data_IF_105282303897
#
_entry.id   IF_105282303897
#
_cell.length_a   1.000
_cell.length_b   1.000
_cell.length_c   1.000
_cell.angle_alpha   90.00
_cell.angle_beta   90.00
_cell.angle_gamma   90.00
#
_symmetry.space_group_name_H-M   'P 1'
#
loop_
_entity.id
_entity.type
_entity.pdbx_description
1 polymer ?
#
# COMPACT_ATOMS: atom_id res chain seq x y z
N UNK A 1 101.68 -15.91 -4.27
CA UNK A 1 100.74 -15.45 -5.05
C UNK A 1 99.72 -16.73 -5.26
N UNK A 2 98.78 -16.51 -5.39
CA UNK A 2 97.36 -17.04 -5.64
C UNK A 2 96.39 -15.73 -5.31
N UNK A 3 95.61 -14.87 -6.01
CA UNK A 3 94.37 -14.86 -5.54
C UNK A 3 93.13 -15.61 -5.53
N UNK A 4 92.34 -15.75 -4.74
CA UNK A 4 90.83 -16.13 -4.29
C UNK A 4 89.92 -15.12 -4.18
N UNK A 5 89.61 -15.10 -5.47
CA UNK A 5 88.50 -14.16 -5.26
C UNK A 5 86.85 -15.16 -4.78
N UNK A 6 86.32 -14.72 -3.39
CA UNK A 6 85.36 -15.14 -3.12
C UNK A 6 83.92 -14.14 -3.48
N UNK A 7 82.86 -14.93 -4.40
CA UNK A 7 81.53 -14.65 -4.97
C UNK A 7 80.90 -14.92 -4.07
N UNK A 8 80.61 -13.68 -3.18
CA UNK A 8 79.13 -13.58 -2.81
C UNK A 8 77.74 -13.82 -3.20
N UNK A 9 77.25 -14.84 -3.53
CA UNK A 9 75.80 -15.02 -4.12
C UNK A 9 74.66 -13.87 -3.02
N UNK A 10 74.55 -13.28 -2.95
CA UNK A 10 72.91 -12.72 -2.46
C UNK A 10 71.60 -13.21 -3.01
N UNK A 11 70.81 -13.97 -2.13
CA UNK A 11 70.01 -14.50 -2.34
C UNK A 11 68.76 -13.32 -2.38
N UNK A 12 68.06 -12.89 -3.15
CA UNK A 12 67.30 -11.55 -2.92
C UNK A 12 65.77 -12.22 -2.28
N UNK A 13 65.26 -12.55 -1.47
CA UNK A 13 64.15 -13.01 -1.15
C UNK A 13 63.12 -11.84 -1.48
N UNK A 14 62.42 -11.61 -2.73
CA UNK A 14 61.23 -11.47 -3.37
C UNK A 14 59.70 -12.01 -2.37
N UNK A 15 59.33 -10.96 -0.72
CA UNK A 15 58.52 -11.25 -0.54
C UNK A 15 57.34 -10.77 -0.98
N UNK A 16 56.50 -11.41 -2.09
CA UNK A 16 55.16 -11.37 -2.41
C UNK A 16 54.02 -11.12 -0.97
N UNK A 17 53.83 -9.65 -0.85
CA UNK A 17 52.53 -9.56 0.04
C UNK A 17 51.44 -9.76 -0.88
N UNK A 18 50.31 -10.87 -0.92
CA UNK A 18 49.32 -11.14 -1.34
C UNK A 18 48.46 -10.01 -1.08
N UNK A 19 48.26 -9.01 -1.59
CA UNK A 19 46.96 -8.25 -0.92
C UNK A 19 45.97 -8.86 -1.83
N UNK A 20 44.79 -9.36 -0.72
CA UNK A 20 43.76 -10.04 -1.34
C UNK A 20 42.45 -9.25 -1.45
N UNK A 21 42.55 -8.22 -2.79
CA UNK A 21 40.98 -7.35 -2.75
C UNK A 21 40.23 -8.14 -2.84
N UNK A 22 39.94 -8.02 -1.43
CA UNK A 22 38.21 -8.14 -1.02
C UNK A 22 37.45 -7.69 -2.02
N UNK A 23 37.38 -8.36 -3.09
CA UNK A 23 35.53 -7.79 -3.95
C UNK A 23 34.60 -7.47 -2.96
N UNK A 24 33.94 -6.80 -2.04
CA UNK A 24 32.58 -6.54 -1.39
C UNK A 24 31.92 -6.42 -2.67
N UNK A 25 31.22 -7.89 -3.47
CA UNK A 25 30.39 -7.24 -4.57
C UNK A 25 29.57 -6.23 -3.75
N UNK A 26 29.50 -4.79 -4.47
CA UNK A 26 28.38 -4.07 -4.40
C UNK A 26 26.99 -4.57 -4.43
N UNK A 27 26.55 -5.36 -3.64
CA UNK A 27 24.80 -5.79 -3.73
C UNK A 27 24.43 -3.86 -3.69
N UNK A 28 23.74 -4.20 -4.95
CA UNK A 28 23.42 -2.59 -5.41
C UNK A 28 22.12 -2.72 -4.60
N UNK A 29 22.34 -2.06 -3.73
CA UNK A 29 21.12 -1.58 -2.64
C UNK A 29 19.36 -1.68 -3.33
N UNK A 30 18.40 -2.29 -2.87
CA UNK A 30 17.30 -2.35 -3.49
C UNK A 30 16.56 -0.98 -3.24
N UNK A 31 16.00 -1.00 -4.22
CA UNK A 31 14.94 0.19 -4.09
C UNK A 31 14.40 0.77 -3.09
N UNK A 32 13.62 -0.54 -3.06
CA UNK A 32 12.34 -0.84 -1.92
C UNK A 32 12.80 -2.08 -1.47
N UNK A 33 13.04 -1.86 -0.08
CA UNK A 33 13.12 -3.07 1.02
C UNK A 33 12.56 -3.31 2.16
N UNK A 34 12.11 -4.50 2.52
CA UNK A 34 11.93 -4.53 4.23
C UNK A 34 13.05 -4.84 5.02
N UNK A 35 13.09 -4.62 6.13
CA UNK A 35 13.16 -5.22 7.58
C UNK A 35 12.92 -4.94 8.54
N UNK A 36 12.78 -6.27 9.42
CA UNK A 36 12.03 -6.38 10.78
C UNK A 36 10.54 -6.02 9.91
N UNK A 37 9.85 -4.93 10.62
CA UNK A 37 8.90 -4.77 10.79
C UNK A 37 8.46 -3.57 9.62
N UNK A 38 9.45 -2.91 9.25
CA UNK A 38 9.53 -1.55 8.39
C UNK A 38 10.21 -1.83 6.78
N UNK A 39 8.94 -0.54 6.38
CA UNK A 39 9.76 -0.61 4.74
C UNK A 39 10.91 0.43 4.56
N UNK A 40 11.47 0.39 3.42
CA UNK A 40 12.53 1.16 3.23
C UNK A 40 12.47 1.51 1.50
N UNK A 41 13.12 2.72 1.64
CA UNK A 41 12.98 3.38 0.27
C UNK A 41 14.41 3.83 0.49
N UNK A 42 14.93 3.80 -0.70
CA UNK A 42 16.44 3.93 -1.06
C UNK A 42 17.11 3.76 0.72
N UNK A 43 17.06 2.91 0.97
CA UNK A 43 17.73 2.76 2.49
C UNK A 43 17.09 3.42 3.48
N UNK A 44 16.26 4.47 3.52
CA UNK A 44 15.39 4.86 4.60
C UNK A 44 14.43 4.56 4.63
N UNK A 45 14.12 4.71 6.42
CA UNK A 45 12.93 4.52 6.87
C UNK A 45 11.78 5.05 5.98
N UNK A 46 10.39 4.21 5.69
CA UNK A 46 9.77 4.77 5.06
C UNK A 46 8.29 4.31 5.75
N UNK A 47 7.60 5.36 5.71
CA UNK A 47 6.13 5.23 6.47
C UNK A 47 5.32 5.65 5.38
N UNK A 48 4.19 4.96 5.31
CA UNK A 48 2.90 4.89 4.33
C UNK A 48 2.04 6.08 4.98
N UNK A 49 2.31 7.37 4.44
CA UNK A 49 0.90 8.57 4.59
C UNK A 49 0.06 8.16 3.13
N UNK A 50 -0.72 7.22 3.51
CA UNK A 50 -1.13 7.35 1.88
C UNK A 50 -2.86 7.44 1.52
N UNK A 51 -3.14 7.10 0.72
CA UNK A 51 -4.65 7.18 0.34
C UNK A 51 -4.95 6.64 -1.00
N UNK A 52 -6.10 5.93 -0.90
CA UNK A 52 -6.52 4.96 -1.78
C UNK A 52 -7.42 6.08 -3.21
N UNK A 53 -6.71 5.44 -4.56
CA UNK A 53 -7.03 6.63 -5.14
C UNK A 53 -7.66 5.26 -6.63
N UNK A 54 -8.68 6.10 -6.83
CA UNK A 54 -9.60 5.41 -7.84
C UNK A 54 -10.52 6.22 -8.64
N UNK A 55 -9.95 7.13 -9.44
CA UNK A 55 -10.69 8.67 -9.63
C UNK A 55 -11.89 7.96 -11.10
N UNK A 56 -13.31 8.34 -10.72
CA UNK A 56 -14.31 7.60 -11.05
C UNK A 56 -15.05 8.59 -11.53
N UNK A 57 -14.92 9.54 -12.57
CA UNK A 57 -15.95 10.71 -13.17
C UNK A 57 -17.29 10.26 -12.79
N UNK A 58 -17.79 11.77 -12.67
CA UNK A 58 -19.64 11.29 -12.52
C UNK A 58 -20.34 10.96 -13.68
N UNK A 59 -21.77 10.13 -13.48
CA UNK A 59 -22.10 9.24 -14.95
C UNK A 59 -21.40 8.77 -15.67
N UNK A 60 -20.09 8.04 -14.83
CA UNK A 60 -19.22 6.98 -15.12
C UNK A 60 -19.36 5.46 -14.23
N UNK A 61 -18.52 4.25 -14.46
CA UNK A 61 -18.33 3.37 -14.04
C UNK A 61 -16.67 3.28 -14.12
N UNK A 62 -15.89 3.90 -14.63
CA UNK A 62 -14.92 3.63 -15.49
C UNK A 62 -14.17 4.80 -14.72
N UNK A 63 -12.95 4.21 -13.86
CA UNK A 63 -11.33 4.76 -13.86
C UNK A 63 -11.07 5.98 -14.80
N UNK A 64 -10.68 6.80 -14.17
CA UNK A 64 -10.31 8.45 -15.58
C UNK A 64 -9.23 9.43 -14.83
N UNK A 65 -8.54 9.10 -15.45
CA UNK A 65 -7.06 10.39 -14.75
C UNK A 65 -7.43 11.82 -15.31
N UNK A 66 -7.80 12.55 -15.93
CA UNK A 66 -8.59 13.49 -17.06
C UNK A 66 -8.17 14.79 -15.89
N UNK A 67 -8.33 14.47 -14.35
CA UNK A 67 -8.28 15.33 -13.20
C UNK A 67 -6.72 15.14 -12.80
N UNK A 68 -5.77 14.09 -13.02
CA UNK A 68 -4.68 13.84 -12.51
C UNK A 68 -3.66 14.57 -11.96
N UNK A 69 -3.62 15.95 -12.65
CA UNK A 69 -2.70 17.16 -12.23
C UNK A 69 -3.37 17.85 -11.01
N UNK A 70 -4.66 17.91 -10.83
CA UNK A 70 -5.14 18.72 -9.99
C UNK A 70 -5.49 17.65 -8.81
N UNK A 71 -5.63 16.73 -8.76
CA UNK A 71 -5.36 15.15 -7.85
C UNK A 71 -4.18 15.50 -7.30
N UNK A 72 -3.28 15.21 -7.70
CA UNK A 72 -2.06 15.12 -7.55
C UNK A 72 -1.50 16.32 -6.15
N UNK A 73 -1.91 17.61 -7.29
CA UNK A 73 -1.46 18.99 -6.20
C UNK A 73 -2.25 19.11 -4.96
N UNK A 74 -3.31 18.70 -5.17
CA UNK A 74 -3.96 18.00 -3.17
C UNK A 74 -3.48 16.98 -2.55
N UNK A 75 -2.84 16.06 -3.08
CA UNK A 75 -2.51 14.96 -2.15
C UNK A 75 -1.14 15.47 -1.90
N UNK A 76 -0.10 16.20 -2.33
CA UNK A 76 1.34 17.08 -2.10
C UNK A 76 0.83 17.74 -1.16
N UNK A 77 -0.02 18.71 -1.52
CA UNK A 77 -1.03 19.83 -0.06
C UNK A 77 -1.09 19.06 0.87
N UNK A 78 -1.85 18.06 0.81
CA UNK A 78 -2.11 17.25 2.23
C UNK A 78 -0.90 16.48 2.70
N UNK A 79 0.40 16.40 2.13
CA UNK A 79 1.29 15.93 2.82
C UNK A 79 1.54 13.99 2.52
N UNK A 80 0.44 13.52 1.34
CA UNK A 80 0.12 12.36 0.69
C UNK A 80 1.81 11.78 0.26
N UNK A 81 2.17 10.68 0.50
CA UNK A 81 3.07 10.37 -0.12
C UNK A 81 3.44 8.99 -0.90
N UNK A 82 1.97 8.50 -0.94
CA UNK A 82 1.41 6.91 -1.68
C UNK A 82 0.13 6.95 -1.95
N UNK A 83 -0.35 6.65 -3.43
CA UNK A 83 -1.50 6.05 -3.48
C UNK A 83 -1.66 4.54 -3.33
N UNK A 84 -2.86 4.05 -3.59
CA UNK A 84 -2.60 2.87 -3.37
C UNK A 84 -3.97 2.72 -4.38
N UNK A 85 -3.98 1.68 -5.57
CA UNK A 85 -5.07 2.01 -6.60
C UNK A 85 -5.42 0.02 -6.56
N UNK A 86 -6.11 -0.09 -7.17
CA UNK A 86 -7.35 -1.25 -7.26
C UNK A 86 -6.65 -2.13 -8.34
N UNK A 87 -6.28 -1.32 -9.68
CA UNK A 87 -6.21 -2.21 -11.00
C UNK A 87 -4.83 -1.13 -11.76
N UNK A 88 -4.02 -1.86 -12.59
CA UNK A 88 -2.83 -1.48 -12.89
C UNK A 88 -3.35 -0.11 -13.69
N UNK A 89 -2.35 0.80 -13.25
CA UNK A 89 -2.08 2.04 -14.42
C UNK A 89 -1.47 1.49 -15.60
N UNK A 90 -1.76 2.02 -17.01
CA UNK A 90 -1.60 1.16 -17.88
C UNK A 90 -0.86 2.11 -18.65
N UNK A 91 -0.49 3.74 -18.60
CA UNK A 91 -0.01 4.85 -19.14
C UNK A 91 1.40 5.01 -18.04
N UNK A 92 2.62 5.16 -19.05
CA UNK A 92 4.09 5.60 -18.66
C UNK A 92 3.71 6.92 -17.80
N UNK A 93 2.86 7.89 -19.19
CA UNK A 93 2.77 9.14 -18.29
C UNK A 93 2.08 9.32 -17.28
N UNK A 94 1.10 8.90 -16.62
CA UNK A 94 0.79 9.00 -15.56
C UNK A 94 1.16 8.33 -14.43
N UNK A 95 2.15 7.67 -14.25
CA UNK A 95 3.10 7.34 -13.35
C UNK A 95 4.30 8.08 -13.12
N UNK A 96 4.70 8.59 -14.55
CA UNK A 96 5.82 10.02 -14.35
C UNK A 96 5.09 10.91 -13.85
N UNK A 97 3.88 11.45 -14.21
CA UNK A 97 3.39 12.42 -13.17
C UNK A 97 3.22 12.26 -11.76
N UNK A 98 2.55 11.18 -11.33
CA UNK A 98 2.88 10.45 -9.91
C UNK A 98 4.02 10.42 -9.41
N UNK A 99 5.18 10.10 -9.84
CA UNK A 99 6.72 10.25 -9.50
C UNK A 99 6.80 11.58 -9.42
N UNK A 100 7.04 12.49 -10.86
CA UNK A 100 7.57 14.09 -10.41
C UNK A 100 6.53 14.62 -9.29
N UNK A 101 5.15 13.91 -8.85
CA UNK A 101 4.77 14.71 -7.60
C UNK A 101 5.76 13.92 -6.18
N UNK A 102 6.75 12.86 -6.52
CA UNK A 102 7.32 12.38 -4.97
C UNK A 102 5.97 11.24 -4.41
N UNK A 103 4.73 10.69 -4.99
CA UNK A 103 3.90 10.03 -4.60
C UNK A 103 4.70 8.27 -4.95
N UNK A 104 4.08 7.71 -4.07
CA UNK A 104 4.54 6.53 -4.36
C UNK A 104 3.40 5.29 -4.86
N UNK A 105 3.55 4.16 -5.62
CA UNK A 105 2.70 3.72 -5.70
C UNK A 105 2.23 2.30 -5.11
N UNK A 106 1.26 1.58 -4.72
CA UNK A 106 1.00 0.54 -4.63
C UNK A 106 0.19 0.02 -5.42
N UNK A 107 0.38 -1.03 -6.12
CA UNK A 107 0.21 -0.94 -7.67
C UNK A 107 -0.94 -2.51 -7.45
N UNK A 108 -1.95 -2.55 -7.78
CA UNK A 108 -2.97 -3.62 -7.37
C UNK A 108 -3.42 -4.62 -8.65
N UNK A 109 -3.26 -5.81 -8.75
CA UNK A 109 -3.58 -6.76 -9.14
C UNK A 109 -5.28 -7.59 -9.25
N UNK A 110 -6.06 -7.56 -9.80
CA UNK A 110 -7.26 -8.18 -10.07
C UNK A 110 -7.08 -9.83 -9.95
N UNK A 111 -8.59 -10.39 -9.87
CA UNK A 111 -8.58 -11.93 -9.98
C UNK A 111 -9.51 -12.06 -11.19
N UNK A 112 -9.39 -12.38 -12.52
CA UNK A 112 -10.01 -12.84 -13.77
C UNK A 112 -10.44 -11.44 -14.04
N UNK A 113 -9.52 -10.45 -14.34
CA UNK A 113 -10.10 -9.38 -14.86
C UNK A 113 -10.28 -9.55 -16.38
N UNK A 114 -10.99 -10.26 -16.98
CA UNK A 114 -10.89 -10.47 -18.49
C UNK A 114 -9.32 -10.96 -19.13
N UNK A 115 -8.49 -11.11 -18.14
CA UNK A 115 -7.22 -11.73 -18.29
C UNK A 115 -5.95 -10.56 -19.02
N UNK A 116 -6.21 -9.17 -18.59
CA UNK A 116 -5.15 -8.02 -18.93
C UNK A 116 -4.83 -8.05 -17.73
N UNK A 117 -3.27 -8.36 -17.28
CA UNK A 117 -2.38 -8.26 -16.24
C UNK A 117 -3.60 -8.89 -14.95
N UNK A 118 -3.98 -9.93 -14.95
CA UNK A 118 -5.04 -10.73 -13.77
C UNK A 118 -3.88 -11.54 -13.46
N UNK A 119 -4.27 -11.68 -11.80
CA UNK A 119 -3.46 -13.35 -11.34
C UNK A 119 -4.08 -14.61 -12.16
N UNK A 120 -5.31 -15.10 -11.68
CA UNK A 120 -5.56 -16.13 -12.70
C UNK A 120 -5.07 -16.40 -13.67
N UNK A 121 -4.77 -15.49 -14.77
CA UNK A 121 -4.15 -16.27 -16.08
C UNK A 121 -3.07 -15.68 -16.38
N UNK A 122 -2.50 -15.39 -15.52
CA UNK A 122 -0.65 -14.94 -14.84
C UNK A 122 -0.21 -13.61 -15.92
N UNK A 123 -1.06 -13.01 -16.32
CA UNK A 123 -0.37 -11.74 -17.24
C UNK A 123 0.08 -10.36 -16.00
N UNK A 124 -0.19 -10.24 -15.28
CA UNK A 124 -0.15 -9.29 -14.40
C UNK A 124 2.02 -9.45 -14.16
N UNK A 125 2.12 -10.58 -14.34
CA UNK A 125 4.08 -10.62 -14.58
C UNK A 125 4.42 -9.27 -15.87
N UNK A 126 3.50 -9.54 -16.95
CA UNK A 126 3.83 -8.71 -18.50
C UNK A 126 4.03 -7.22 -17.71
N UNK A 127 3.25 -6.76 -16.90
CA UNK A 127 3.26 -5.76 -16.49
C UNK A 127 4.22 -5.39 -15.41
N UNK A 128 4.54 -6.34 -14.37
CA UNK A 128 5.50 -6.23 -13.47
C UNK A 128 7.02 -6.28 -14.13
N UNK A 129 6.70 -6.76 -15.29
CA UNK A 129 8.00 -7.02 -16.38
C UNK A 129 8.36 -5.18 -17.25
N UNK A 130 7.01 -4.76 -17.37
CA UNK A 130 7.26 -3.77 -17.58
C UNK A 130 7.66 -2.24 -17.00
N UNK A 131 7.25 -2.50 -15.71
CA UNK A 131 7.36 -1.33 -14.91
C UNK A 131 8.06 -1.55 -13.70
N UNK A 132 8.70 -2.75 -13.45
CA UNK A 132 9.51 -2.84 -11.88
C UNK A 132 10.91 -2.03 -11.58
N UNK A 133 11.05 -1.16 -13.37
CA UNK A 133 11.90 -0.16 -13.20
C UNK A 133 11.42 1.28 -12.85
N UNK A 134 10.40 1.49 -12.44
CA UNK A 134 9.63 2.87 -12.68
C UNK A 134 9.80 2.84 -11.27
N UNK A 135 10.25 4.35 -10.82
CA UNK A 135 10.80 5.11 -9.79
C UNK A 135 9.27 4.92 -8.64
N UNK A 136 8.41 5.27 -9.30
CA UNK A 136 7.12 5.57 -8.47
C UNK A 136 6.30 4.10 -7.83
N UNK A 137 6.68 2.80 -8.02
CA UNK A 137 6.11 1.89 -7.64
C UNK A 137 6.77 1.94 -6.48
N UNK A 138 5.99 1.58 -5.31
CA UNK A 138 6.50 1.06 -4.17
C UNK A 138 6.47 -0.47 -3.35
N UNK A 139 5.33 -0.98 -3.97
CA UNK A 139 4.97 -2.47 -3.97
C UNK A 139 3.96 -3.15 -4.93
N UNK A 140 4.16 -4.66 -4.86
CA UNK A 140 2.93 -4.95 -5.73
C UNK A 140 1.88 -5.53 -4.85
N UNK A 141 0.09 -5.47 -5.62
CA UNK A 141 -0.18 -6.12 -4.36
C UNK A 141 -1.16 -6.68 -5.05
N UNK A 142 -1.52 -7.93 -4.38
CA UNK A 142 -2.29 -9.30 -5.23
C UNK A 142 -3.62 -9.03 -4.44
N UNK A 143 -4.67 -8.79 -5.35
CA UNK A 143 -6.01 -8.96 -4.77
C UNK A 143 -6.26 -7.79 -3.74
N UNK A 144 -7.50 -8.16 -3.33
CA UNK A 144 -8.42 -7.25 -2.28
C UNK A 144 -9.58 -7.92 -1.44
N UNK A 145 -9.46 -7.67 -0.48
CA UNK A 145 -10.46 -8.89 0.43
C UNK A 145 -11.07 -10.04 -0.18
N UNK A 146 -10.20 -10.83 -0.89
CA UNK A 146 -10.53 -12.16 -1.39
C UNK A 146 -10.56 -12.93 0.06
N UNK A 147 -10.65 -13.54 0.69
CA UNK A 147 -11.01 -13.99 1.92
C UNK A 147 -11.74 -14.01 2.40
N UNK A 148 -13.16 -13.08 1.91
CA UNK A 148 -14.50 -12.38 1.69
C UNK A 148 -15.06 -13.47 0.87
N UNK A 149 -14.65 -14.01 0.02
CA UNK A 149 -14.58 -14.23 -1.75
C UNK A 149 -14.74 -15.93 -1.85
N UNK A 150 -14.64 -16.57 -0.56
CA UNK A 150 -14.65 -18.27 -0.91
C UNK A 150 -14.97 -18.83 -2.66
N UNK A 151 -16.10 -18.41 -2.55
CA UNK A 151 -17.07 -18.79 -3.85
C UNK A 151 -16.30 -18.15 -5.33
N UNK A 152 -15.27 -17.82 -5.19
CA UNK A 152 -14.61 -17.19 -6.94
C UNK A 152 -13.72 -18.11 -6.61
N UNK A 153 -12.81 -18.96 -5.61
CA UNK A 153 -12.13 -20.20 -6.15
C UNK A 153 -12.40 -21.85 -4.87
N UNK A 154 -13.92 -21.81 -5.61
CA UNK A 154 -14.40 -22.88 -5.45
C UNK A 154 -14.60 -23.35 -4.12
N UNK A 155 -15.20 -22.47 -3.27
CA UNK A 155 -15.42 -22.40 -1.86
C UNK A 155 -14.44 -22.88 -0.89
N UNK A 156 -13.21 -22.79 -1.23
CA UNK A 156 -12.04 -23.25 -0.20
C UNK A 156 -10.82 -22.35 -0.25
N UNK A 157 -10.55 -21.03 0.40
CA UNK A 157 -9.57 -20.23 0.52
C UNK A 157 -8.56 -20.67 0.51
N UNK A 158 -8.29 -22.14 0.51
CA UNK A 158 -6.64 -22.96 0.47
C UNK A 158 -6.27 -22.86 -0.86
N UNK A 159 -7.33 -22.60 -1.96
CA UNK A 159 -7.09 -21.77 -3.06
C UNK A 159 -6.46 -20.78 -3.77
N UNK A 160 -7.40 -20.07 -2.93
CA UNK A 160 -6.76 -18.64 -3.50
C UNK A 160 -5.41 -18.26 -2.09
N UNK A 161 -5.13 -18.92 -1.12
CA UNK A 161 -3.45 -18.90 -0.86
C UNK A 161 -2.71 -19.71 -1.80
N UNK A 162 -3.07 -20.44 -1.44
CA UNK A 162 -2.16 -21.22 -3.15
C UNK A 162 -2.13 -20.25 -4.20
N UNK A 163 -3.07 -19.36 -4.71
CA UNK A 163 -2.80 -18.97 -6.10
C UNK A 163 -1.50 -17.50 -5.87
N UNK A 164 -2.12 -17.03 -4.63
CA UNK A 164 -1.70 -15.86 -3.86
C UNK A 164 0.12 -16.18 -3.76
N UNK A 165 0.25 -17.25 -3.19
CA UNK A 165 1.56 -17.63 -2.40
C UNK A 165 2.52 -18.17 -4.07
N UNK A 166 2.12 -18.14 -5.28
CA UNK A 166 2.23 -19.11 -6.20
C UNK A 166 2.96 -17.80 -7.03
N UNK A 167 1.68 -16.80 -6.94
CA UNK A 167 2.03 -15.01 -7.74
C UNK A 167 2.99 -14.59 -7.23
N UNK A 168 3.43 -14.30 -5.89
CA UNK A 168 4.00 -13.87 -4.99
C UNK A 168 5.60 -14.35 -5.38
N UNK A 169 5.64 -15.73 -5.02
CA UNK A 169 6.68 -16.15 -5.26
C UNK A 169 7.07 -16.23 -7.23
N UNK A 170 5.97 -15.94 -7.75
CA UNK A 170 6.65 -15.99 -9.87
C UNK A 170 6.90 -14.22 -9.77
N UNK A 171 6.36 -13.31 -8.89
CA UNK A 171 6.99 -11.36 -8.93
C UNK A 171 7.96 -11.33 -8.22
N UNK A 172 8.85 -12.28 -7.26
CA UNK A 172 10.07 -11.89 -6.85
C UNK A 172 10.80 -12.49 -7.69
N UNK A 173 10.96 -13.62 -8.59
CA UNK A 173 11.63 -14.29 -9.67
C UNK A 173 12.14 -13.16 -10.80
N UNK A 174 10.77 -12.54 -10.79
CA UNK A 174 10.59 -11.29 -12.34
C UNK A 174 11.35 -10.03 -12.03
N UNK A 175 10.69 -9.45 -10.65
CA UNK A 175 11.67 -7.95 -9.55
C UNK A 175 12.07 -8.41 -8.30
N UNK A 176 13.26 -8.41 -7.89
CA UNK A 176 13.63 -8.98 -6.35
C UNK A 176 13.85 -7.59 -5.57
N UNK A 177 13.34 -6.21 -6.55
CA UNK A 177 13.51 -5.17 -5.98
C UNK A 177 12.12 -4.36 -5.20
N UNK A 178 10.86 -4.94 -5.55
CA UNK A 178 10.08 -4.63 -4.60
C UNK A 178 9.25 -5.31 -4.00
N UNK A 179 8.86 -5.07 -2.68
CA UNK A 179 8.05 -5.98 -2.02
C UNK A 179 6.87 -6.50 -2.67
N UNK A 180 6.11 -8.01 -2.15
CA UNK A 180 5.29 -8.19 -2.51
C UNK A 180 3.69 -8.27 -1.43
N UNK A 181 2.81 -7.32 -1.75
CA UNK A 181 1.77 -7.26 -0.43
C UNK A 181 0.17 -7.87 -1.14
N UNK A 182 -0.90 -7.77 -0.16
CA UNK A 182 -2.16 -8.39 -0.47
C UNK A 182 -2.88 -7.49 0.70
N UNK A 183 -3.90 -7.18 0.25
CA UNK A 183 -4.69 -6.28 1.11
C UNK A 183 -5.89 -7.04 1.49
N UNK A 184 -5.52 -7.68 2.84
CA UNK A 184 -6.56 -9.11 3.37
C UNK A 184 -7.62 -8.22 3.92
N UNK A 185 -8.68 -8.99 4.13
CA UNK A 185 -10.01 -8.45 4.79
C UNK A 185 -9.69 -9.05 6.11
N UNK A 186 -9.74 -7.85 7.07
CA UNK A 186 -9.27 -7.82 8.48
C UNK A 186 -7.96 -8.46 8.64
N UNK A 187 -7.87 -8.74 10.02
CA UNK A 187 -6.47 -9.80 10.61
C UNK A 187 -6.18 -11.26 9.70
N UNK A 188 -5.60 -11.53 8.94
CA UNK A 188 -5.30 -12.63 8.58
C UNK A 188 -5.07 -13.71 9.74
N UNK A 189 -5.69 -14.85 9.18
CA UNK A 189 -5.54 -16.48 10.31
C UNK A 189 -4.32 -17.09 9.93
N UNK A 190 -4.24 -18.03 10.96
CA UNK A 190 -3.13 -18.92 10.77
C UNK A 190 -3.08 -19.59 9.54
N UNK A 191 -3.85 -19.75 8.85
CA UNK A 191 -3.69 -20.37 7.49
C UNK A 191 -3.50 -20.01 6.32
N UNK A 192 -3.71 -18.79 6.28
CA UNK A 192 -3.20 -17.34 5.55
C UNK A 192 -1.58 -16.99 5.74
N UNK A 193 -1.48 -17.32 7.22
CA UNK A 193 -0.06 -16.92 7.12
C UNK A 193 0.69 -17.90 7.14
N UNK A 194 0.56 -19.37 7.50
CA UNK A 194 1.08 -20.25 7.01
C UNK A 194 1.44 -20.36 5.30
N UNK A 195 0.38 -20.19 4.53
CA UNK A 195 -0.11 -20.95 3.05
C UNK A 195 0.91 -19.41 2.14
N UNK A 196 1.08 -18.18 2.97
CA UNK A 196 1.65 -17.59 1.84
C UNK A 196 2.85 -17.01 2.76
N UNK A 197 4.10 -17.87 3.01
CA UNK A 197 5.21 -17.17 3.31
C UNK A 197 6.00 -16.29 2.56
N UNK A 198 5.62 -16.31 1.04
CA UNK A 198 5.99 -15.24 -0.07
C UNK A 198 5.94 -13.99 -0.07
N UNK A 199 4.37 -13.31 0.98
CA UNK A 199 4.21 -12.25 1.37
C UNK A 199 5.12 -11.14 1.86
N UNK A 200 5.65 -9.98 1.60
CA UNK A 200 6.65 -9.23 2.58
C UNK A 200 5.90 -8.65 3.18
N UNK A 201 5.04 -8.04 3.12
CA UNK A 201 3.68 -6.83 3.55
C UNK A 201 2.45 -7.54 3.57
N UNK A 202 2.32 -7.37 4.53
CA UNK A 202 0.37 -7.56 4.83
C UNK A 202 -0.35 -6.18 4.86
N UNK A 203 -0.56 -5.97 3.71
CA UNK A 203 -2.09 -5.10 3.99
C UNK A 203 -3.06 -5.65 5.05
N UNK A 204 -3.79 -4.80 5.58
CA UNK A 204 -5.01 -5.44 5.77
C UNK A 204 -6.41 -3.89 5.80
N UNK A 205 -7.45 -4.19 5.14
CA UNK A 205 -8.45 -3.57 5.33
C UNK A 205 -8.92 -3.45 7.01
N UNK A 206 -9.25 -2.19 7.21
CA UNK A 206 -9.59 -2.44 8.84
C UNK A 206 -10.35 -1.44 8.97
N UNK A 207 -12.06 -1.87 9.44
CA UNK A 207 -13.04 -0.70 9.45
C UNK A 207 -13.48 -1.23 10.83
N UNK A 208 -12.52 -0.70 11.75
CA UNK A 208 -13.24 -0.81 13.40
C UNK A 208 -13.12 0.73 13.58
N UNK A 209 -14.08 1.17 13.27
CA UNK A 209 -14.14 2.48 12.89
C UNK A 209 -12.87 3.62 13.57
N UNK A 210 -13.35 4.64 14.46
CA UNK A 210 -11.88 5.38 14.93
C UNK A 210 -11.02 4.71 15.83
N UNK A 211 -11.12 3.26 15.87
CA UNK A 211 -9.97 2.69 16.82
C UNK A 211 -9.31 1.47 16.62
N UNK A 212 -8.55 1.30 15.43
CA UNK A 212 -7.99 0.34 14.86
C UNK A 212 -7.03 -0.43 15.74
N UNK A 213 -6.46 0.14 17.12
CA UNK A 213 -5.55 -0.01 17.73
C UNK A 213 -5.55 -1.74 18.32
N UNK A 214 -6.55 -2.21 18.23
CA UNK A 214 -6.42 -3.77 18.76
C UNK A 214 -5.61 -4.48 18.13
N UNK A 215 -5.52 -4.31 16.20
CA UNK A 215 -5.23 -4.57 15.81
C UNK A 215 -3.49 -5.19 15.12
N UNK A 216 -2.97 -3.75 15.97
CA UNK A 216 -1.59 -3.73 16.05
C UNK A 216 -1.01 -4.83 17.40
N UNK A 217 -1.45 -5.34 18.51
CA UNK A 217 -1.52 -5.76 18.93
C UNK A 217 -1.31 -7.16 18.65
N UNK A 218 -2.62 -7.62 18.03
CA UNK A 218 -2.95 -8.81 17.14
C UNK A 218 -2.11 -9.21 16.39
N UNK A 219 -1.55 -8.50 15.75
CA UNK A 219 -0.28 -8.29 14.76
C UNK A 219 0.42 -8.90 15.54
N UNK A 220 1.34 -7.94 16.31
CA UNK A 220 2.53 -8.15 16.99
C UNK A 220 2.49 -9.57 17.37
N UNK A 221 1.59 -10.56 17.85
CA UNK A 221 1.51 -11.50 18.52
C UNK A 221 1.43 -12.94 17.11
N UNK A 222 1.53 -12.41 16.25
CA UNK A 222 0.92 -13.62 15.05
C UNK A 222 2.27 -13.81 13.92
N UNK A 223 3.01 -12.35 13.92
CA UNK A 223 3.64 -11.43 12.77
C UNK A 223 4.98 -11.28 12.99
N UNK A 224 6.17 -11.45 12.56
CA UNK A 224 7.03 -10.10 12.86
C UNK A 224 7.15 -9.92 11.04
N UNK A 225 6.41 -10.32 10.22
CA UNK A 225 6.49 -9.30 9.17
C UNK A 225 6.01 -8.05 9.42
N UNK A 226 6.21 -6.85 8.35
CA UNK A 226 6.22 -5.54 8.41
C UNK A 226 4.51 -5.18 8.35
N UNK A 227 3.69 -4.54 8.92
CA UNK A 227 1.84 -4.60 7.99
C UNK A 227 1.47 -3.01 7.97
N UNK A 228 0.77 -2.85 7.09
CA UNK A 228 -0.13 -1.56 7.18
C UNK A 228 -1.97 -1.94 6.25
N UNK A 229 -1.84 -0.60 7.00
CA UNK A 229 -3.89 -0.80 6.82
C UNK A 229 -3.91 -0.41 5.75
N UNK A 230 -4.57 -1.26 4.45
CA UNK A 230 -4.64 -1.35 2.82
C UNK A 230 -6.06 -0.15 2.71
N UNK A 231 -6.59 -0.63 3.72
CA UNK A 231 -7.86 0.25 3.74
C UNK A 231 -8.39 0.60 5.05
N UNK A 232 -8.96 2.25 5.22
CA UNK A 232 -8.90 2.42 7.01
C UNK A 232 -9.96 4.01 6.72
N UNK A 233 -11.36 4.15 7.32
CA UNK A 233 -11.50 5.75 6.87
C UNK A 233 -12.85 5.93 8.01
N UNK A 234 -13.70 6.46 7.58
CA UNK A 234 -14.75 7.08 7.72
C UNK A 234 -15.83 7.49 6.34
N UNK A 235 -16.83 7.67 6.35
CA UNK A 235 -18.03 8.42 5.58
C UNK A 235 -17.90 9.48 6.33
N UNK A 236 -18.65 10.33 5.35
CA UNK A 236 -19.18 11.78 5.64
C UNK A 236 -20.84 11.87 6.16
N UNK A 237 -21.43 10.73 6.02
CA UNK A 237 -23.00 10.83 6.19
C UNK A 237 -23.10 9.97 7.37
N UNK A 238 -24.28 10.58 7.74
CA UNK A 238 -24.64 9.72 9.09
C UNK A 238 -26.27 9.25 8.66
N UNK A 239 -26.59 8.07 8.37
CA UNK A 239 -28.03 7.66 8.25
C UNK A 239 -28.81 7.77 9.45
N UNK A 240 -28.18 7.97 10.79
CA UNK A 240 -29.06 8.15 12.29
C UNK A 240 -28.77 9.20 12.58
N UNK A 241 -29.21 10.08 13.45
CA UNK A 241 -28.45 11.03 14.43
C UNK A 241 -27.76 9.98 15.59
N UNK A 242 -26.66 9.96 16.10
CA UNK A 242 -26.05 9.41 17.39
C UNK A 242 -24.50 10.02 17.35
N UNK A 243 -24.56 10.25 18.81
CA UNK A 243 -22.97 10.18 19.68
C UNK A 243 -22.66 11.25 19.79
N UNK A 244 -24.05 12.49 19.15
CA UNK A 244 -23.72 14.18 19.00
C UNK A 244 -23.78 14.31 17.99
N UNK A 245 -23.88 13.60 16.73
CA UNK A 245 -22.97 13.75 15.24
C UNK A 245 -25.10 13.86 14.67
N UNK A 246 -25.19 15.18 13.64
CA UNK A 246 -26.56 14.79 12.99
C UNK A 246 -26.94 14.06 12.08
N UNK A 247 -27.93 13.61 11.87
CA UNK A 247 -28.27 12.64 10.74
C UNK A 247 -28.05 13.22 9.33
N UNK A 248 -27.47 12.55 8.46
CA UNK A 248 -27.22 13.25 6.91
C UNK A 248 -26.01 13.48 6.25
N UNK A 249 -25.47 14.53 5.69
CA UNK A 249 -24.13 14.65 5.24
C UNK A 249 -23.50 15.26 6.72
N UNK A 250 -22.42 14.96 7.22
CA UNK A 250 -21.78 15.46 8.27
C UNK A 250 -20.12 14.92 8.23
N UNK A 251 -19.28 16.00 7.86
CA UNK A 251 -18.14 15.99 7.08
C UNK A 251 -16.95 15.97 8.58
N UNK A 252 -17.50 16.54 9.73
CA UNK A 252 -16.98 16.08 11.17
C UNK A 252 -16.98 15.00 11.85
N UNK A 253 -18.11 13.95 11.35
CA UNK A 253 -17.60 13.20 11.98
C UNK A 253 -16.86 12.19 11.17
N UNK A 254 -17.21 12.11 9.76
CA UNK A 254 -15.34 11.63 8.64
C UNK A 254 -14.05 12.26 9.52
N UNK A 255 -14.30 13.83 9.32
CA UNK A 255 -12.86 14.56 10.22
C UNK A 255 -12.19 13.35 11.45
N UNK A 256 -13.08 13.55 12.55
CA UNK A 256 -12.73 13.22 13.78
C UNK A 256 -12.33 11.53 13.53
N UNK A 257 -12.90 10.62 12.62
CA UNK A 257 -12.90 9.33 12.73
C UNK A 257 -11.50 9.19 11.95
N UNK A 258 -10.90 9.98 10.56
CA UNK A 258 -9.84 9.92 10.27
C UNK A 258 -8.90 10.34 11.04
N UNK A 259 -8.93 11.50 11.96
CA UNK A 259 -7.86 11.65 13.21
C UNK A 259 -8.24 10.91 13.71
N UNK A 260 -8.72 10.51 14.28
CA UNK A 260 -8.42 8.99 15.53
C UNK A 260 -7.79 7.68 14.81
N UNK A 261 -8.31 7.41 13.91
CA UNK A 261 -6.64 6.35 12.85
C UNK A 261 -6.52 6.72 12.68
N UNK A 262 -5.71 8.11 11.83
CA UNK A 262 -4.54 8.40 11.92
C UNK A 262 -3.67 8.21 13.22
N UNK A 263 -3.81 9.05 14.12
CA UNK A 263 -3.30 8.90 15.33
C UNK A 263 -2.93 7.36 16.20
N UNK A 264 -4.05 6.37 15.92
CA UNK A 264 -3.86 5.27 16.09
C UNK A 264 -2.59 4.54 15.30
N UNK A 265 -3.07 4.68 14.31
CA UNK A 265 -1.85 4.02 13.10
C UNK A 265 -0.27 4.92 13.92
N UNK A 266 0.08 5.97 13.67
CA UNK A 266 1.47 6.77 14.05
C UNK A 266 1.85 6.37 15.19
N UNK A 267 0.61 6.73 16.59
CA UNK A 267 1.42 6.14 17.75
C UNK A 267 1.95 4.83 17.99
N UNK A 268 1.10 3.76 16.70
CA UNK A 268 2.17 2.59 16.66
C UNK A 268 2.97 1.83 15.02
N UNK A 269 3.99 2.65 15.03
CA UNK A 269 4.71 2.73 14.08
C UNK A 269 5.93 1.91 14.69
N UNK A 270 6.08 1.45 15.54
CA UNK A 270 7.13 0.42 15.54
C UNK A 270 6.31 -1.68 14.96
N UNK A 271 4.85 -0.95 14.91
CA UNK A 271 3.99 -2.53 14.25
C UNK A 271 3.67 -2.11 12.90
N UNK A 272 2.99 -1.15 12.61
CA UNK A 272 2.63 -0.86 11.78
C UNK A 272 3.58 0.61 10.69
N UNK A 273 3.54 0.38 9.31
CA UNK A 273 4.28 0.92 8.30
C UNK A 273 3.33 2.22 8.09
N UNK A 274 2.34 2.45 8.25
CA UNK A 274 1.41 3.28 7.68
C UNK A 274 -0.50 2.90 7.27
N UNK A 275 -0.48 3.48 6.54
CA UNK A 275 -2.03 3.17 6.26
C UNK A 275 -2.22 4.15 4.96
N UNK A 276 -3.39 3.08 3.69
CA UNK A 276 -4.04 4.41 2.54
C UNK A 276 -4.78 3.97 3.00
N UNK A 277 -5.85 5.77 3.19
CA UNK A 277 -7.04 6.37 3.40
C UNK A 277 -7.50 5.89 2.59
N UNK A 278 -9.35 5.06 2.54
CA UNK A 278 -10.23 5.35 1.69
C UNK A 278 -10.91 6.28 2.14
N UNK A 279 -11.54 7.52 1.26
CA UNK A 279 -10.76 7.64 -0.10
C UNK A 279 -10.37 8.83 -0.74
N UNK A 280 -9.62 9.01 -1.48
CA UNK A 280 -9.45 10.48 -2.16
C UNK A 280 -10.75 11.00 -2.84
N UNK A 281 -11.35 10.56 -3.74
CA UNK A 281 -12.59 11.29 -4.12
C UNK A 281 -13.56 10.91 -3.38
N UNK A 282 -14.72 11.13 -3.36
CA UNK A 282 -16.34 10.55 -3.04
C UNK A 282 -16.40 9.72 -4.69
N UNK A 283 -17.11 8.25 -4.20
CA UNK A 283 -17.37 7.69 -5.36
C UNK A 283 -18.83 7.08 -5.73
N UNK A 284 -19.40 7.74 -6.46
CA UNK A 284 -20.34 7.98 -7.25
C UNK A 284 -21.36 7.16 -8.05
N UNK A 285 -20.23 6.36 -8.10
CA UNK A 285 -20.32 4.78 -8.93
C UNK A 285 -21.05 3.76 -7.89
N UNK A 286 -20.89 3.91 -6.91
CA UNK A 286 -20.51 2.54 -5.71
C UNK A 286 -21.93 2.08 -5.56
N UNK A 287 -22.97 3.18 -5.51
CA UNK A 287 -24.64 2.62 -5.44
C UNK A 287 -25.57 3.57 -6.11
N UNK A 288 -26.25 2.82 -6.58
CA UNK A 288 -27.51 3.68 -6.60
C UNK A 288 -27.55 4.11 -8.79
N UNK A 289 -27.09 5.47 -8.34
CA UNK A 289 -27.23 6.33 -10.16
C UNK A 289 -25.92 6.90 -10.16
N UNK A 290 -24.92 7.17 -10.67
CA UNK A 290 -23.89 7.46 -10.65
C UNK A 290 -23.87 9.00 -11.23
N UNK A 291 -24.77 9.53 -11.41
CA UNK A 291 -25.14 11.06 -11.99
C UNK A 291 -25.16 11.80 -10.47
N UNK A 292 -26.15 11.14 -9.06
CA UNK A 292 -26.14 11.22 -7.93
C UNK A 292 -25.70 10.57 -7.38
N UNK A 293 -25.45 11.58 -5.88
CA UNK A 293 -24.65 10.77 -4.74
C UNK A 293 -25.98 9.98 -3.98
N UNK A 294 -25.61 8.72 -3.88
CA UNK A 294 -26.44 7.89 -2.95
C UNK A 294 -25.95 7.51 -1.58
N UNK A 295 -27.21 6.80 -1.17
CA UNK A 295 -26.80 5.87 0.42
C UNK A 295 -26.69 4.65 0.37
N UNK A 296 -26.26 4.24 0.90
CA UNK A 296 -25.49 3.05 0.73
C UNK A 296 -24.63 2.01 0.12
N UNK A 297 -24.59 1.43 -0.42
CA UNK A 297 -22.65 0.46 -0.62
C UNK A 297 -23.43 -1.09 -1.39
N UNK A 298 -21.88 -1.51 -1.25
CA UNK A 298 -21.33 -2.88 -1.92
C UNK A 298 -21.22 -3.25 -0.67
N UNK A 299 -20.66 -2.74 0.63
CA UNK A 299 -20.15 -3.47 2.01
C UNK A 299 -21.41 -3.47 2.84
N UNK A 300 -22.53 -4.23 2.45
CA UNK A 300 -23.76 -4.12 3.35
C UNK A 300 -23.35 -4.59 4.75
N UNK A 301 -22.60 -5.20 5.04
CA UNK A 301 -22.75 -6.00 6.77
C UNK A 301 -20.82 -5.17 7.22
N UNK A 302 -20.34 -4.37 6.62
CA UNK A 302 -18.95 -3.65 7.17
C UNK A 302 -18.88 -2.80 8.31
N UNK A 303 -19.08 -3.53 9.25
CA UNK A 303 -19.01 -2.97 11.01
C UNK A 303 -17.92 -1.68 11.02
N UNK A 304 -17.52 -1.59 9.85
CA UNK A 304 -16.29 0.20 9.59
C UNK A 304 -16.98 1.58 9.48
N UNK A 305 -18.76 1.21 9.52
CA UNK A 305 -19.51 2.69 9.81
C UNK A 305 -19.73 2.79 10.52
N UNK A 306 -18.84 4.06 10.95
CA UNK A 306 -19.43 4.80 12.32
C UNK A 306 -20.59 4.78 13.15
N UNK A 307 -21.10 4.23 14.03
CA UNK A 307 -21.89 4.87 14.39
C UNK A 307 -23.39 4.05 14.13
N UNK A 308 -23.77 4.03 12.62
CA UNK A 308 -24.99 4.00 12.22
C UNK A 308 -25.15 2.34 11.45
N UNK A 309 -23.77 1.65 10.87
CA UNK A 309 -23.92 0.46 10.50
C UNK A 309 -24.17 0.37 8.99
N UNK A 310 -24.56 1.81 8.31
CA UNK A 310 -24.56 1.53 6.86
C UNK A 310 -23.16 1.96 5.91
N UNK A 311 -22.82 1.35 5.07
CA UNK A 311 -21.29 1.90 4.32
C UNK A 311 -21.75 2.99 4.01
N UNK A 312 -22.52 3.93 3.52
CA UNK A 312 -22.63 5.33 2.32
C UNK A 312 -20.98 5.27 1.52
N UNK A 313 -20.94 4.56 0.59
CA UNK A 313 -19.77 4.05 0.21
C UNK A 313 -19.44 5.16 -0.78
N UNK A 314 -20.40 6.18 -1.27
CA UNK A 314 -20.01 7.35 -1.95
C UNK A 314 -19.60 8.95 -1.36
N UNK A 315 -19.59 8.57 0.03
CA UNK A 315 -19.65 9.56 1.01
C UNK A 315 -17.76 9.35 1.69
N UNK A 316 -16.70 8.54 0.99
CA UNK A 316 -15.72 7.99 1.68
C UNK A 316 -14.90 9.33 1.05
N UNK A 317 -14.47 10.19 0.28
CA UNK A 317 -13.76 11.11 -0.37
C UNK A 317 -13.25 11.94 1.16
N UNK A 318 -11.85 12.03 0.73
CA UNK A 318 -11.50 13.48 1.75
C UNK A 318 -11.80 14.89 0.67
N UNK A 319 -12.20 14.60 -0.45
CA UNK A 319 -12.67 15.65 -1.24
C UNK A 319 -13.81 15.19 -2.15
N UNK A 320 -14.98 16.35 -2.29
CA UNK A 320 -15.66 15.57 -3.18
C UNK A 320 -15.62 15.02 -4.39
N UNK A 321 -16.31 15.26 -5.65
CA UNK A 321 -16.13 15.09 -6.76
C UNK A 321 -15.84 16.56 -7.97
N UNK A 322 -15.81 17.34 -7.14
CA UNK A 322 -15.72 18.82 -7.94
C UNK A 322 -14.04 18.99 -7.42
N UNK A 323 -13.27 18.79 -6.29
CA UNK A 323 -12.08 18.17 -5.79
C UNK A 323 -12.53 19.48 -4.37
N UNK A 324 -13.39 19.87 -4.04
CA UNK A 324 -13.97 20.58 -2.93
C UNK A 324 -12.85 19.84 -1.64
N UNK A 325 -12.42 20.70 -0.96
CA UNK A 325 -11.91 19.85 0.02
C UNK A 325 -12.86 19.84 1.39
N UNK A 326 -12.99 18.94 2.01
CA UNK A 326 -13.82 18.22 3.02
C UNK A 326 -13.14 18.51 4.56
N UNK A 327 -13.79 18.53 5.46
CA UNK A 327 -13.10 18.70 7.01
C UNK A 327 -11.78 17.35 7.11
N UNK A 328 -12.62 16.54 6.34
CA UNK A 328 -11.31 15.26 6.42
C UNK A 328 -9.99 15.27 5.92
N UNK A 329 -10.18 16.19 4.93
CA UNK A 329 -8.72 16.64 4.32
C UNK A 329 -7.86 17.51 4.62
N UNK A 330 -8.36 18.43 6.02
CA UNK A 330 -7.43 19.36 6.30
C UNK A 330 -7.09 18.39 7.73
N UNK A 331 -7.59 17.55 8.38
CA UNK A 331 -7.37 16.93 9.29
C UNK A 331 -6.04 15.30 8.92
N UNK A 332 -6.60 14.67 7.75
CA UNK A 332 -5.51 14.55 6.83
C UNK A 332 -3.51 15.16 6.66
N UNK A 333 -3.90 16.39 6.13
CA UNK A 333 -2.91 17.57 6.12
C UNK A 333 -2.01 17.42 7.19
N UNK A 334 -3.35 17.91 8.08
CA UNK A 334 -2.75 18.31 9.75
C UNK A 334 -1.81 17.31 10.40
N UNK A 335 -2.10 15.75 10.15
CA UNK A 335 -1.17 14.64 10.76
C UNK A 335 -0.63 14.16 9.50
N UNK A 336 -0.65 14.16 8.63
CA UNK A 336 0.72 13.84 7.48
C UNK A 336 2.14 14.98 7.36
N UNK A 337 1.58 16.29 7.61
CA UNK A 337 2.22 16.74 7.25
C UNK A 337 3.05 17.47 9.26
N UNK A 338 2.87 16.95 9.42
CA UNK A 338 3.35 17.20 11.72
C UNK A 338 3.84 16.11 11.87
N UNK A 339 4.11 14.75 11.41
CA UNK A 339 4.42 13.30 11.34
C UNK A 339 6.25 13.93 11.35
N UNK A 340 6.76 14.05 12.61
CA UNK A 340 7.85 13.39 12.94
C UNK A 340 8.34 12.45 13.35
N UNK A 341 8.36 11.56 12.14
CA UNK A 341 8.84 10.16 13.07
C UNK A 341 10.02 9.96 13.49
N UNK A 342 10.13 9.78 14.75
CA UNK A 342 11.48 9.57 15.43
C UNK A 342 11.96 7.98 15.30
N UNK A 343 12.41 7.30 14.47
CA UNK A 343 12.96 5.59 14.33
C UNK A 343 13.89 5.91 15.35
#
# INVERSE_FOLDING_TARGET
MRNSYLIAVGVLLLAFAGMTLSFSEFREEKRVSVSGRHIHVDGQPYIIKGICYHPVPKGSDNRDFGNLTQDLALMVEAGINTIRVYEPIREMEILDQIQDAGIKVIMGFGYDQGGVFDIKSGTYIDYVKKFMDHEAILMWELGNEYNYHPEWFGGDLKNWYSTLEKASVQIHRTDSDHPVTTAHGELPDGLALSSCPSIDVWGMNVYRWDNPKEIFAQWSSLSEKPMYLSEAGGDSYMTVARDGYAQGVNETVQADANGRILESVFSHSDVCSGVTLFSFTDGWWKAGNNDTQDVGGWAPNSTGVPYDGTPNEEYWGIVDLDRNKKEAYEIVKLKYTKLSVSY
#
